data_IF_721117377220
#
_entry.id   IF_721117377220
#
_cell.length_a   1.000
_cell.length_b   1.000
_cell.length_c   1.000
_cell.angle_alpha   90.00
_cell.angle_beta   90.00
_cell.angle_gamma   90.00
#
_symmetry.space_group_name_H-M   'P 1'
#
loop_
_entity.id
_entity.type
_entity.pdbx_description
1 polymer ?
#
# COMPACT_ATOMS: atom_id res chain seq x y z
N UNK A 1 -9.88 2.18 -10.90
CA UNK A 1 -9.07 1.80 -12.21
C UNK A 1 -8.52 0.45 -12.14
N UNK A 2 -9.32 -0.54 -13.31
CA UNK A 2 -8.84 -1.95 -13.41
C UNK A 2 -7.12 -2.19 -14.05
N UNK A 3 -6.32 -2.32 -12.49
CA UNK A 3 -4.51 -2.97 -12.92
C UNK A 3 -4.96 -4.26 -13.41
N UNK A 4 -4.76 -4.90 -14.41
CA UNK A 4 -4.42 -6.46 -14.75
C UNK A 4 -3.04 -6.15 -15.10
N UNK A 5 -1.95 -6.35 -14.07
CA UNK A 5 -0.58 -6.76 -14.16
C UNK A 5 -0.33 -8.06 -15.48
N UNK A 6 0.82 -7.43 -16.33
CA UNK A 6 0.78 -7.98 -17.60
C UNK A 6 1.46 -9.53 -17.12
N UNK A 7 1.52 -10.60 -18.41
CA UNK A 7 2.40 -11.92 -17.81
C UNK A 7 3.78 -11.37 -17.44
N UNK A 8 4.64 -11.62 -16.41
CA UNK A 8 5.94 -11.39 -15.47
C UNK A 8 5.92 -10.07 -14.70
N UNK A 9 4.54 -9.66 -14.28
CA UNK A 9 4.34 -8.29 -13.82
C UNK A 9 4.01 -9.10 -12.20
N UNK A 10 4.42 -8.41 -11.55
CA UNK A 10 3.50 -8.76 -9.71
C UNK A 10 3.42 -7.08 -9.57
N UNK A 11 2.00 -7.23 -8.84
CA UNK A 11 1.26 -6.46 -8.03
C UNK A 11 1.95 -6.28 -6.61
N UNK A 12 2.05 -5.44 -6.31
CA UNK A 12 2.39 -5.07 -4.45
C UNK A 12 1.38 -4.14 -3.98
N UNK A 13 1.46 -3.75 -2.57
CA UNK A 13 0.43 -3.14 -2.31
C UNK A 13 1.48 -1.87 -1.69
N UNK A 14 1.48 -0.97 -2.09
CA UNK A 14 2.53 -0.01 -1.81
C UNK A 14 2.56 1.21 -0.63
N UNK A 15 2.31 0.83 0.53
CA UNK A 15 1.76 1.96 1.52
C UNK A 15 2.75 3.14 2.37
N UNK A 16 2.17 4.14 2.47
CA UNK A 16 3.08 5.00 2.62
C UNK A 16 3.16 4.96 3.79
N UNK A 17 4.43 5.20 5.27
CA UNK A 17 4.70 4.80 6.68
C UNK A 17 5.63 6.12 6.95
N UNK A 18 5.22 5.95 8.46
CA UNK A 18 6.29 6.95 9.02
C UNK A 18 6.92 5.89 10.18
N UNK A 19 8.48 6.09 9.77
CA UNK A 19 9.27 5.11 10.32
C UNK A 19 10.19 6.10 11.35
N UNK A 20 9.98 4.99 12.87
CA UNK A 20 11.05 6.46 13.77
C UNK A 20 11.97 5.07 13.92
N UNK A 21 13.29 6.26 14.22
CA UNK A 21 14.74 5.46 14.92
C UNK A 21 14.41 5.19 16.03
N UNK A 22 15.16 3.84 16.56
CA UNK A 22 14.73 3.74 17.72
C UNK A 22 16.97 3.25 17.83
N UNK A 23 17.27 2.62 19.20
CA UNK A 23 18.62 2.37 19.43
C UNK A 23 19.31 1.67 18.84
N UNK A 24 18.63 0.36 18.01
CA UNK A 24 19.04 -0.09 16.95
C UNK A 24 18.14 -0.72 15.78
N UNK A 25 17.48 -0.31 15.66
CA UNK A 25 16.34 -0.22 14.62
C UNK A 25 15.48 0.68 14.27
N UNK A 26 15.01 0.61 13.30
CA UNK A 26 13.60 1.27 12.84
C UNK A 26 12.55 0.76 13.64
N UNK A 27 11.81 1.57 13.66
CA UNK A 27 10.13 1.01 14.36
C UNK A 27 9.11 1.52 13.41
N UNK A 28 8.04 0.67 13.48
CA UNK A 28 6.65 0.99 12.80
C UNK A 28 6.11 1.88 13.76
N UNK A 29 5.99 3.57 13.33
CA UNK A 29 5.28 4.42 14.09
C UNK A 29 3.95 4.33 13.61
N UNK A 30 3.60 4.27 12.24
CA UNK A 30 2.43 5.03 11.85
C UNK A 30 2.53 4.20 10.43
N UNK A 31 1.21 3.55 10.29
CA UNK A 31 1.05 2.64 9.04
C UNK A 31 0.06 3.69 8.53
N UNK A 32 -0.79 4.54 8.66
CA UNK A 32 -1.55 5.58 8.43
C UNK A 32 -0.67 6.53 7.61
N UNK A 33 0.11 7.24 7.95
CA UNK A 33 0.80 8.35 7.20
C UNK A 33 0.81 9.56 8.17
N UNK A 34 0.27 9.40 9.29
CA UNK A 34 -0.74 10.50 9.97
C UNK A 34 -1.69 11.02 8.98
N UNK A 35 -2.44 10.34 8.79
CA UNK A 35 -3.78 11.22 7.94
C UNK A 35 -3.03 11.70 6.58
N UNK A 36 -2.75 11.27 5.78
CA UNK A 36 -2.17 11.66 4.45
C UNK A 36 -3.15 11.98 3.65
N UNK A 37 -3.67 13.04 2.95
CA UNK A 37 -4.45 12.89 2.19
C UNK A 37 -4.01 12.38 0.84
N UNK A 38 -5.38 12.86 0.17
CA UNK A 38 -5.01 11.89 -1.41
C UNK A 38 -4.24 13.24 -2.50
N UNK A 39 -3.69 14.11 -2.41
CA UNK A 39 -3.18 14.86 -2.95
C UNK A 39 -1.78 14.90 -2.30
N UNK A 40 -1.91 14.99 -1.58
CA UNK A 40 -0.20 14.38 -0.99
C UNK A 40 0.58 13.24 -1.35
N UNK A 41 -0.30 12.07 -1.34
CA UNK A 41 -0.09 10.76 -1.71
C UNK A 41 0.07 11.11 -2.75
N UNK A 42 -0.47 11.59 -3.85
CA UNK A 42 0.01 12.17 -5.39
C UNK A 42 1.13 12.52 -5.58
N UNK A 43 1.50 13.66 -5.02
CA UNK A 43 2.75 14.34 -5.19
C UNK A 43 3.78 13.34 -4.88
N UNK A 44 3.97 12.81 -3.70
CA UNK A 44 4.73 11.72 -3.11
C UNK A 44 4.85 10.27 -4.28
N UNK A 45 3.70 9.90 -5.09
CA UNK A 45 3.84 8.65 -5.96
C UNK A 45 4.38 9.46 -6.96
N UNK A 46 4.11 10.64 -7.61
CA UNK A 46 4.87 11.01 -8.64
C UNK A 46 6.40 11.10 -8.26
N UNK A 47 6.71 11.97 -6.92
CA UNK A 47 8.06 12.01 -6.67
C UNK A 47 8.64 10.39 -7.13
N UNK A 48 8.19 9.95 -6.89
CA UNK A 48 8.81 7.71 -6.48
C UNK A 48 9.13 7.84 -7.82
N UNK A 49 7.84 8.04 -8.75
CA UNK A 49 7.85 7.61 -10.13
C UNK A 49 8.71 8.20 -11.05
N UNK A 50 9.02 9.25 -10.64
CA UNK A 50 10.64 10.11 -11.90
C UNK A 50 11.44 10.09 -10.95
N UNK A 51 11.89 9.60 -9.91
CA UNK A 51 13.08 9.51 -9.50
C UNK A 51 13.72 8.01 -9.26
N UNK A 52 12.68 6.78 -9.21
CA UNK A 52 13.45 5.25 -9.37
C UNK A 52 13.34 5.16 -10.89
N UNK A 53 14.17 5.61 -11.27
CA UNK A 53 14.17 5.46 -12.63
C UNK A 53 15.08 3.92 -13.21
N UNK A 54 16.18 3.63 -12.39
CA UNK A 54 16.59 2.17 -12.17
C UNK A 54 16.02 1.05 -12.32
N UNK A 55 14.81 0.52 -11.88
CA UNK A 55 13.86 0.12 -11.81
C UNK A 55 12.79 -0.25 -12.85
N UNK A 56 12.44 -1.46 -13.20
CA UNK A 56 11.08 -1.76 -14.17
C UNK A 56 9.94 -1.37 -13.20
N UNK A 57 9.83 -0.48 -12.59
CA UNK A 57 8.15 -0.50 -11.34
C UNK A 57 7.66 0.55 -11.70
N UNK A 58 6.34 0.36 -11.56
CA UNK A 58 4.98 1.41 -12.09
C UNK A 58 3.98 1.85 -10.87
N UNK A 59 3.99 3.05 -9.88
CA UNK A 59 3.62 2.99 -9.29
C UNK A 59 1.75 3.80 -9.70
N UNK A 60 1.02 3.33 -8.61
CA UNK A 60 -0.35 3.38 -8.87
C UNK A 60 -1.32 3.86 -7.86
N UNK A 61 -1.55 5.05 -8.04
CA UNK A 61 -2.55 5.99 -7.04
C UNK A 61 -3.73 5.49 -6.66
N UNK A 62 -3.80 4.57 -5.14
CA UNK A 62 -4.98 4.03 -4.57
C UNK A 62 -5.67 4.97 -3.82
N UNK A 63 -6.05 5.03 -2.48
CA UNK A 63 -6.65 5.59 -1.43
C UNK A 63 -5.47 6.09 -0.28
N UNK A 64 -5.21 7.64 -0.05
CA UNK A 64 -4.80 8.21 0.58
C UNK A 64 -2.95 7.32 0.98
N UNK A 65 -2.78 6.35 1.76
CA UNK A 65 -1.37 5.86 2.14
C UNK A 65 -1.99 4.69 1.14
N UNK A 66 -2.63 4.24 0.71
CA UNK A 66 -2.68 2.69 0.41
C UNK A 66 -2.37 2.92 -1.27
N UNK A 67 -1.56 2.57 -2.03
CA UNK A 67 -1.46 2.60 -3.09
C UNK A 67 -0.91 1.28 -3.62
N UNK A 68 -0.25 0.91 -5.01
CA UNK A 68 0.20 -0.27 -5.61
C UNK A 68 1.57 0.19 -6.37
N UNK A 69 2.30 -1.00 -6.19
CA UNK A 69 3.22 -0.98 -7.28
C UNK A 69 3.39 -2.12 -7.76
N UNK A 70 3.37 -1.79 -9.36
CA UNK A 70 3.47 -2.95 -10.27
C UNK A 70 5.22 -3.23 -10.60
N UNK A 71 5.83 -4.27 -10.55
CA UNK A 71 7.13 -4.49 -11.07
C UNK A 71 7.49 -5.35 -11.74
N UNK A 72 8.52 -6.12 -12.77
CA UNK A 72 8.20 -6.92 -13.00
C UNK A 72 9.51 -8.02 -12.25
N UNK A 73 8.92 -9.24 -12.43
CA UNK A 73 9.90 -9.74 -11.48
C UNK A 73 9.03 -11.91 -11.83
N UNK A 74 10.22 -12.57 -11.45
CA UNK A 74 9.20 -14.00 -10.98
C UNK A 74 8.56 -14.32 -9.72
N UNK A 75 7.51 -14.65 -9.48
CA UNK A 75 6.94 -14.84 -8.48
C UNK A 75 7.69 -15.75 -7.92
N UNK A 76 7.45 -14.84 -6.56
CA UNK A 76 7.96 -15.72 -5.41
C UNK A 76 7.33 -15.75 -4.38
N UNK A 77 7.38 -16.82 -3.36
CA UNK A 77 6.22 -17.51 -2.47
C UNK A 77 6.66 -16.70 -0.74
N UNK A 78 7.40 -16.10 -0.89
CA UNK A 78 7.91 -15.39 0.40
C UNK A 78 6.24 -14.32 0.72
N UNK A 79 6.08 -14.51 1.91
CA UNK A 79 4.90 -13.60 2.14
C UNK A 79 5.29 -12.45 3.22
N UNK A 80 5.54 -11.04 2.30
CA UNK A 80 6.18 -9.93 2.89
C UNK A 80 4.32 -9.53 4.14
N UNK A 81 5.12 -9.49 4.81
CA UNK A 81 4.31 -8.64 6.19
C UNK A 81 3.26 -7.46 6.01
N UNK A 82 1.95 -7.27 6.47
CA UNK A 82 1.32 -5.98 6.20
C UNK A 82 1.77 -4.92 7.28
N UNK A 83 1.67 -3.79 7.58
CA UNK A 83 2.11 -2.76 7.76
C UNK A 83 1.40 -2.58 9.28
N UNK A 84 0.25 -3.15 9.14
CA UNK A 84 -1.12 -2.84 10.39
C UNK A 84 -0.27 -4.09 11.34
N UNK A 85 0.61 -4.80 11.22
CA UNK A 85 0.86 -6.14 12.23
C UNK A 85 2.03 -5.53 13.03
N UNK A 86 2.77 -4.78 12.50
CA UNK A 86 4.28 -4.06 12.42
C UNK A 86 4.22 -2.55 13.61
N UNK A 87 3.13 -2.26 14.04
CA UNK A 87 3.18 -0.74 14.59
C UNK A 87 3.71 -0.99 15.78
N UNK A 88 4.72 -0.48 16.45
CA UNK A 88 5.30 -0.85 17.52
C UNK A 88 6.43 -1.42 17.34
N UNK A 89 6.51 -2.25 16.30
CA UNK A 89 7.70 -3.38 16.53
C UNK A 89 8.68 -2.42 15.17
N UNK A 90 10.20 -3.35 15.74
CA UNK A 90 11.24 -3.01 14.64
C UNK A 90 11.58 -3.85 13.62
N UNK A 91 11.50 -2.95 12.62
CA UNK A 91 10.91 -3.73 11.23
C UNK A 91 11.80 -4.36 10.38
N UNK A 92 13.52 -4.77 11.29
CA UNK A 92 14.31 -5.06 10.82
C UNK A 92 14.42 -6.54 10.35
N UNK A 93 13.51 -7.90 11.07
CA UNK A 93 13.10 -8.82 10.92
C UNK A 93 11.72 -8.92 10.00
N UNK A 94 11.43 -8.20 9.34
CA UNK A 94 10.21 -8.21 8.47
C UNK A 94 10.46 -7.52 7.01
N UNK A 95 12.18 -6.97 7.27
CA UNK A 95 12.45 -6.55 5.62
C UNK A 95 12.85 -7.83 5.10
N UNK A 96 12.51 -7.37 3.92
CA UNK A 96 12.45 -8.75 2.41
C UNK A 96 14.64 -9.11 2.41
N UNK A 97 14.47 -10.39 3.20
CA UNK A 97 16.09 -10.55 2.68
C UNK A 97 16.87 -10.16 1.50
N UNK A 98 17.60 -9.01 1.95
CA UNK A 98 18.46 -8.60 0.81
C UNK A 98 18.84 -9.04 -0.33
N UNK A 99 19.39 -10.44 0.25
CA UNK A 99 20.24 -11.28 -0.95
C UNK A 99 19.20 -11.93 -1.92
N UNK A 100 17.93 -12.32 -1.83
CA UNK A 100 16.68 -13.00 -2.32
C UNK A 100 16.15 -11.55 -2.84
N UNK A 101 16.06 -10.53 -2.33
CA UNK A 101 15.09 -9.58 -3.17
C UNK A 101 15.53 -8.08 -2.81
N UNK A 102 17.00 -8.14 -3.63
CA UNK A 102 17.82 -7.01 -3.94
C UNK A 102 16.52 -5.74 -4.18
N UNK A 103 16.24 -5.97 -4.95
CA UNK A 103 15.33 -5.01 -6.21
C UNK A 103 14.31 -4.38 -5.06
N UNK A 104 13.70 -4.85 -4.61
CA UNK A 104 12.81 -4.72 -3.53
C UNK A 104 13.31 -3.36 -2.10
N UNK A 105 14.52 -4.06 -1.54
CA UNK A 105 15.13 -3.54 -0.62
C UNK A 105 15.88 -2.37 -2.02
N UNK A 106 16.11 -2.17 -2.62
CA UNK A 106 16.57 -1.10 -2.95
C UNK A 106 15.59 -0.18 -3.38
N UNK A 107 14.52 -0.58 -4.16
CA UNK A 107 13.30 0.49 -4.41
C UNK A 107 13.40 1.51 -2.61
N UNK A 108 13.00 0.28 -2.10
CA UNK A 108 12.04 0.96 -0.54
C UNK A 108 13.27 1.63 0.14
N UNK A 109 14.70 1.76 0.11
CA UNK A 109 16.12 2.58 0.16
C UNK A 109 15.93 4.19 -0.38
N UNK A 110 15.82 4.19 -2.05
CA UNK A 110 15.75 4.96 -2.72
C UNK A 110 14.23 5.73 -2.22
N UNK A 111 12.90 5.05 -2.36
CA UNK A 111 11.63 5.72 -1.43
C UNK A 111 12.03 6.68 -0.43
N UNK A 112 12.77 6.19 0.61
CA UNK A 112 13.41 6.91 2.04
C UNK A 112 14.38 8.38 1.70
N UNK A 113 15.04 7.89 0.92
CA UNK A 113 16.04 9.05 0.16
C UNK A 113 14.90 10.40 -0.01
N UNK A 114 14.10 10.03 -1.38
CA UNK A 114 13.16 10.57 -2.36
C UNK A 114 12.38 11.58 -1.23
N UNK A 115 11.72 10.50 -0.06
CA UNK A 115 10.64 10.86 0.66
C UNK A 115 11.08 12.02 1.81
N UNK A 116 12.53 11.80 2.27
CA UNK A 116 12.83 12.45 3.28
C UNK A 116 13.29 14.24 2.71
N UNK A 117 13.20 14.22 1.77
CA UNK A 117 14.10 15.35 1.20
C UNK A 117 12.96 16.14 0.06
N UNK A 118 11.67 15.59 0.43
CA UNK A 118 10.36 15.99 -0.22
C UNK A 118 9.75 16.80 0.41
N UNK A 119 8.87 18.44 -0.22
CA UNK A 119 8.32 19.75 -0.19
C UNK A 119 7.84 19.01 1.14
N UNK A 120 6.78 18.18 0.70
CA UNK A 120 5.39 17.71 1.42
C UNK A 120 5.70 17.29 2.74
N UNK A 121 7.39 16.85 3.34
CA UNK A 121 7.44 16.68 4.46
C UNK A 121 7.91 17.40 5.21
N UNK A 122 8.08 18.86 4.42
CA UNK A 122 8.60 20.37 5.09
C UNK A 122 7.28 20.17 6.10
N UNK A 123 6.42 20.98 4.68
CA UNK A 123 4.67 21.30 5.26
C UNK A 123 4.75 20.45 6.27
N UNK A 124 4.78 19.51 6.36
CA UNK A 124 3.84 18.53 7.17
C UNK A 124 4.95 18.82 8.42
N UNK A 125 6.39 18.98 8.62
CA UNK A 125 6.92 19.63 9.59
C UNK A 125 6.46 20.35 10.74
N UNK A 126 6.31 21.77 9.43
CA UNK A 126 5.30 23.13 10.07
C UNK A 126 3.98 22.51 10.68
N UNK A 127 3.67 21.94 10.30
CA UNK A 127 2.33 22.39 10.63
C UNK A 127 1.87 20.57 12.03
N UNK A 128 3.44 20.43 12.27
CA UNK A 128 3.50 19.31 13.35
C UNK A 128 2.72 17.73 13.64
N UNK A 129 2.72 17.85 12.34
CA UNK A 129 2.74 16.52 11.59
C UNK A 129 3.59 15.20 11.49
N UNK A 130 3.63 14.47 11.63
CA UNK A 130 5.04 13.21 11.69
C UNK A 130 4.89 12.92 10.00
N UNK A 131 6.43 12.81 9.46
CA UNK A 131 6.70 12.50 8.09
C UNK A 131 6.12 11.03 7.43
N UNK A 132 5.87 11.29 6.36
CA UNK A 132 5.81 10.29 5.42
C UNK A 132 7.77 9.87 4.87
N UNK A 133 7.99 8.92 5.65
CA UNK A 133 9.71 8.92 5.12
C UNK A 133 10.28 7.27 4.71
N UNK A 134 8.87 6.58 4.78
CA UNK A 134 9.20 5.41 3.84
C UNK A 134 7.80 4.85 3.09
N UNK A 135 8.24 3.61 2.32
CA UNK A 135 7.01 2.80 1.70
C UNK A 135 6.90 1.43 2.53
N UNK A 136 5.80 0.95 2.69
CA UNK A 136 6.27 -0.31 2.79
C UNK A 136 5.44 -1.38 1.60
N UNK A 137 6.52 -2.45 1.18
CA UNK A 137 5.72 -3.10 0.04
C UNK A 137 5.49 -4.43 1.13
N UNK A 138 4.11 -5.15 0.49
CA UNK A 138 3.45 -6.39 0.94
C UNK A 138 2.39 -6.90 0.30
N UNK A 139 1.70 -7.78 0.26
CA UNK A 139 0.81 -8.08 -0.73
C UNK A 139 1.13 -9.03 -2.19
N UNK A 140 1.83 -9.48 -2.02
CA UNK A 140 3.09 -10.47 -2.95
C UNK A 140 2.17 -11.23 -3.25
N UNK A 141 0.83 -11.53 -4.37
CA UNK A 141 -0.36 -12.53 -4.44
C UNK A 141 -0.36 -13.02 -5.72
N UNK A 142 -0.63 -14.13 -6.31
CA UNK A 142 -0.70 -14.14 -7.71
C UNK A 142 -2.18 -13.91 -7.89
N UNK A 143 -2.53 -13.60 -8.71
CA UNK A 143 -3.81 -13.02 -9.47
C UNK A 143 -4.48 -14.24 -9.35
N UNK A 144 -6.11 -14.88 -8.53
CA UNK A 144 -6.34 -15.78 -8.67
C UNK A 144 -8.18 -15.65 -9.21
N UNK A 145 -8.67 -16.42 -10.05
CA UNK A 145 -10.24 -15.96 -10.14
C UNK A 145 -10.94 -16.61 -8.98
N UNK A 146 -11.23 -15.10 -8.70
CA UNK A 146 -12.12 -15.67 -7.27
C UNK A 146 -13.55 -16.38 -8.15
N UNK A 147 -14.26 -17.48 -7.38
CA UNK A 147 -15.76 -17.94 -7.50
C UNK A 147 -16.81 -16.99 -7.45
N UNK A 148 -17.41 -16.99 -8.48
CA UNK A 148 -18.69 -16.04 -8.77
C UNK A 148 -19.55 -16.05 -7.33
N UNK A 149 -20.32 -15.13 -6.67
CA UNK A 149 -20.98 -14.89 -5.70
C UNK A 149 -22.38 -15.83 -6.18
N UNK A 150 -22.71 -15.74 -7.31
CA UNK A 150 -23.77 -16.01 -7.76
C UNK A 150 -23.81 -17.76 -8.01
N UNK A 151 -22.42 -18.12 -8.72
CA UNK A 151 -22.26 -19.31 -8.81
C UNK A 151 -22.30 -20.29 -6.85
N UNK A 152 -21.99 -19.46 -6.41
CA UNK A 152 -21.37 -19.71 -4.76
C UNK A 152 -23.06 -19.92 -3.52
N UNK A 153 -23.82 -19.31 -4.20
CA UNK A 153 -25.30 -18.80 -3.79
C UNK A 153 -26.43 -18.78 -4.37
N UNK A 154 -26.19 -18.81 -5.53
CA UNK A 154 -27.72 -18.93 -6.53
C UNK A 154 -28.14 -17.18 -6.47
N UNK A 155 -27.64 -16.27 -5.76
CA UNK A 155 -28.16 -15.05 -5.76
C UNK A 155 -27.17 -13.64 -6.11
N UNK A 156 -27.82 -12.39 -6.13
CA UNK A 156 -27.23 -11.06 -6.72
C UNK A 156 -27.00 -10.72 -5.36
N UNK A 157 -25.79 -9.96 -5.09
CA UNK A 157 -25.93 -9.60 -4.05
C UNK A 157 -24.91 -8.07 -4.28
N UNK A 158 -25.19 -7.13 -2.99
CA UNK A 158 -24.19 -5.86 -2.98
C UNK A 158 -23.74 -4.94 -1.66
N UNK A 159 -22.06 -5.08 -1.68
CA UNK A 159 -21.70 -5.09 -0.56
C UNK A 159 -21.51 -3.77 -0.16
N UNK A 160 -22.09 -2.66 0.93
CA UNK A 160 -21.84 -2.05 1.00
C UNK A 160 -20.62 -1.69 2.30
N UNK A 161 -19.39 -0.60 1.69
CA UNK A 161 -17.93 -0.92 2.81
C UNK A 161 -17.11 -0.04 2.47
N UNK A 162 -16.55 0.71 2.85
CA UNK A 162 -15.86 1.70 2.89
C UNK A 162 -14.10 1.17 2.40
N UNK A 163 -13.81 -0.23 2.97
CA UNK A 163 -12.57 -1.27 3.02
C UNK A 163 -12.41 -1.40 1.44
N UNK A 164 -11.25 -0.86 0.81
CA UNK A 164 -10.67 -1.22 -0.55
C UNK A 164 -10.75 -2.47 -0.93
N UNK A 165 -10.41 -3.13 0.39
CA UNK A 165 -10.21 -4.73 0.11
C UNK A 165 -11.66 -5.81 0.19
N UNK A 166 -12.27 -5.22 0.94
CA UNK A 166 -13.47 -5.95 0.53
C UNK A 166 -14.47 -5.31 -0.58
N UNK A 167 -14.11 -4.14 -1.43
CA UNK A 167 -14.94 -3.53 -2.21
C UNK A 167 -14.22 -5.09 -3.66
N UNK A 168 -12.94 -4.74 -3.60
CA UNK A 168 -11.90 -5.71 -4.50
C UNK A 168 -12.58 -6.78 -4.21
N UNK A 169 -12.86 -7.76 -3.49
CA UNK A 169 -13.28 -8.71 -3.24
C UNK A 169 -14.53 -9.12 -3.84
N UNK A 170 -15.41 -8.18 -3.56
CA UNK A 170 -16.84 -8.05 -3.74
C UNK A 170 -16.68 -8.42 -5.56
N UNK A 171 -16.07 -7.40 -5.84
CA UNK A 171 -16.16 -7.02 -7.32
C UNK A 171 -15.19 -8.18 -8.19
N UNK A 172 -14.29 -8.75 -7.24
CA UNK A 172 -13.82 -10.01 -8.43
C UNK A 172 -14.95 -11.30 -7.85
N UNK A 173 -15.88 -10.85 -7.15
CA UNK A 173 -16.86 -12.15 -6.95
C UNK A 173 -17.86 -11.85 -7.60
N UNK A 174 -18.28 -10.75 -8.26
CA UNK A 174 -19.37 -10.26 -9.18
C UNK A 174 -20.21 -9.46 -8.62
N UNK A 175 -20.17 -8.84 -7.57
CA UNK A 175 -21.00 -8.08 -6.82
C UNK A 175 -21.08 -6.61 -6.78
N UNK A 176 -22.18 -6.01 -6.52
CA UNK A 176 -21.95 -4.84 -6.76
C UNK A 176 -21.68 -4.29 -4.90
N UNK A 177 -20.79 -3.18 -5.33
CA UNK A 177 -20.01 -2.21 -4.42
C UNK A 177 -20.59 -1.14 -4.28
N UNK A 178 -21.50 -0.34 -2.79
CA UNK A 178 -21.05 1.17 -2.52
C UNK A 178 -20.17 1.44 -1.80
N UNK A 179 -20.32 2.40 -1.46
CA UNK A 179 -19.25 3.10 -0.66
C UNK A 179 -19.51 3.75 0.28
N UNK A 180 -19.66 3.63 1.10
CA UNK A 180 -19.88 4.56 2.82
C UNK A 180 -19.37 5.83 2.86
N UNK A 181 -19.28 6.83 1.71
CA UNK A 181 -18.60 7.74 1.91
C UNK A 181 -19.84 8.99 3.22
N UNK A 182 -19.17 9.03 4.25
CA UNK A 182 -20.22 9.87 5.04
C UNK A 182 -21.01 9.43 6.03
N UNK A 183 -20.79 8.44 5.81
CA UNK A 183 -21.85 7.42 7.36
C UNK A 183 -21.62 7.63 8.70
N UNK A 184 -21.23 9.35 9.05
CA UNK A 184 -21.56 9.61 10.53
C UNK A 184 -23.00 9.70 10.97
N UNK A 185 -23.03 8.19 11.48
CA UNK A 185 -24.79 8.50 11.93
C UNK A 185 -25.42 6.85 12.40
N UNK A 186 -24.65 6.02 12.52
CA UNK A 186 -25.08 4.75 13.17
C UNK A 186 -25.05 5.12 14.97
N UNK A 187 -26.55 5.97 15.04
CA UNK A 187 -27.39 5.76 16.23
C UNK A 187 -27.54 4.40 16.83
N UNK A 188 -26.99 4.16 17.69
CA UNK A 188 -27.74 2.90 18.41
C UNK A 188 -29.25 2.93 18.79
N UNK A 189 -29.90 2.47 19.08
CA UNK A 189 -31.44 2.35 18.96
C UNK A 189 -31.58 0.86 19.74
#
# INVERSE_FOLDING_TARGET
MDISPGTGEIPLCCDFVTLQSSHNDMVMKDFTAGHLSCEESMELLQALQTQIVDCAVTFHSGLSYHNLMVMESEPFSERLTPPNELVGEGIRQFMPDSNQFKELVHIMNQAQIILHNHSSNRRRQQEGLDPVNSIWLWGNGRSTTLPSFEDSFSRTGSVVTASLLLKGIARAAGMNTVSVEGATGFTET
#
